data_IF_891886250283
#
_entry.id   IF_891886250283
#
_cell.length_a   1.000
_cell.length_b   1.000
_cell.length_c   1.000
_cell.angle_alpha   90.00
_cell.angle_beta   90.00
_cell.angle_gamma   90.00
#
_symmetry.space_group_name_H-M   'P 1'
#
loop_
_entity.id
_entity.type
_entity.pdbx_description
1 polymer ?
#
# COMPACT_ATOMS: atom_id res chain seq x y z
N UNK A 1 -5.32 -19.01 10.39
CA UNK A 1 -3.81 -17.96 10.37
C UNK A 1 -4.84 -16.72 10.36
N UNK A 2 -4.02 -16.15 11.89
CA UNK A 2 -4.67 -14.71 12.33
C UNK A 2 -3.80 -14.45 13.03
N UNK A 3 -3.32 -12.81 13.02
CA UNK A 3 -2.84 -12.30 14.22
C UNK A 3 -4.35 -11.59 15.22
N UNK A 4 -3.58 -11.46 16.84
CA UNK A 4 -4.38 -11.34 17.22
C UNK A 4 -4.67 -9.82 17.29
N UNK A 5 -4.68 -9.36 16.04
CA UNK A 5 -4.92 -7.56 16.04
C UNK A 5 -4.79 -7.37 14.95
N UNK A 6 -4.70 -5.80 14.59
CA UNK A 6 -4.94 -5.36 12.97
C UNK A 6 -3.55 -5.95 12.40
N UNK A 7 -3.67 -6.26 10.48
CA UNK A 7 -2.63 -6.13 9.91
C UNK A 7 -2.56 -4.64 8.99
N UNK A 8 -1.78 -3.99 8.73
CA UNK A 8 -1.90 -2.67 8.14
C UNK A 8 -1.09 -2.79 6.78
N UNK A 9 0.31 -3.70 6.46
CA UNK A 9 1.00 -4.00 5.36
C UNK A 9 1.44 -5.16 5.10
N UNK A 10 1.37 -5.44 3.91
CA UNK A 10 1.43 -7.00 3.35
C UNK A 10 2.72 -6.56 2.05
N UNK A 11 3.94 -7.83 2.02
CA UNK A 11 4.57 -7.21 1.14
C UNK A 11 5.46 -8.38 0.69
N UNK A 12 4.97 -9.29 -0.45
CA UNK A 12 5.70 -10.36 -1.24
C UNK A 12 7.14 -10.29 -1.51
N UNK A 13 7.78 -10.90 -1.96
CA UNK A 13 9.39 -10.95 -2.21
C UNK A 13 10.32 -12.35 -2.34
N UNK A 14 9.84 -12.72 -3.38
CA UNK A 14 10.47 -14.27 -3.52
C UNK A 14 9.60 -15.44 -2.84
N UNK A 15 10.01 -16.11 -2.04
CA UNK A 15 9.47 -16.90 -1.47
C UNK A 15 9.27 -16.73 -0.10
N UNK A 16 8.99 -15.42 0.38
CA UNK A 16 8.30 -14.48 1.49
C UNK A 16 7.59 -13.56 1.20
N UNK A 17 6.79 -13.98 2.23
CA UNK A 17 5.48 -12.74 2.53
C UNK A 17 6.03 -12.34 4.29
N UNK A 18 5.70 -10.89 3.82
CA UNK A 18 6.19 -9.96 4.95
C UNK A 18 4.29 -9.36 5.53
N UNK A 19 4.07 -9.36 6.66
CA UNK A 19 2.93 -8.81 7.12
C UNK A 19 3.32 -7.51 8.82
N UNK A 20 3.18 -6.53 8.26
CA UNK A 20 3.01 -5.37 9.44
C UNK A 20 2.06 -5.04 10.08
N UNK A 21 1.57 -4.67 11.51
CA UNK A 21 0.52 -4.22 12.06
C UNK A 21 0.57 -4.03 13.27
N UNK A 22 -0.85 -3.82 14.09
CA UNK A 22 -1.00 -3.73 15.43
C UNK A 22 -0.82 -5.01 16.32
N UNK A 23 -0.71 -6.54 15.63
CA UNK A 23 -0.39 -7.33 16.32
C UNK A 23 0.84 -7.72 17.02
N UNK A 24 0.75 -8.12 18.23
CA UNK A 24 1.82 -9.00 18.78
C UNK A 24 2.22 -10.76 18.84
N UNK A 25 0.67 -11.30 18.27
CA UNK A 25 1.26 -12.62 17.69
C UNK A 25 0.30 -13.11 16.97
N UNK A 26 0.97 -13.69 15.63
CA UNK A 26 0.52 -14.06 14.77
C UNK A 26 0.57 -16.06 14.63
N UNK A 27 -0.77 -16.07 14.55
CA UNK A 27 -1.17 -17.54 14.99
C UNK A 27 -0.52 -18.20 16.63
N UNK A 28 0.44 -19.34 16.40
CA UNK A 28 1.06 -19.24 17.96
C UNK A 28 2.62 -18.69 18.53
N UNK A 29 2.90 -17.91 17.34
CA UNK A 29 4.04 -16.95 17.64
C UNK A 29 3.89 -15.31 18.19
N UNK A 30 5.31 -15.83 18.94
CA UNK A 30 5.21 -13.80 19.35
C UNK A 30 5.75 -13.43 18.05
N UNK A 31 5.22 -12.01 17.56
CA UNK A 31 5.94 -11.43 16.41
C UNK A 31 5.35 -10.26 16.67
N UNK A 32 6.12 -9.04 17.13
CA UNK A 32 5.73 -7.72 17.71
C UNK A 32 5.67 -6.67 16.68
N UNK A 33 4.28 -6.64 16.10
CA UNK A 33 4.22 -6.61 15.11
C UNK A 33 4.30 -6.08 13.46
N UNK A 34 5.69 -6.92 12.87
CA UNK A 34 6.09 -7.86 12.30
C UNK A 34 6.49 -9.08 12.25
N UNK A 35 6.22 -10.07 10.78
CA UNK A 35 6.40 -10.99 10.57
C UNK A 35 7.08 -11.28 9.50
N UNK A 36 7.51 -12.70 9.40
CA UNK A 36 7.55 -13.36 7.73
C UNK A 36 6.91 -14.85 7.69
N UNK A 37 6.33 -14.72 6.58
CA UNK A 37 6.05 -16.30 6.16
C UNK A 37 6.60 -16.63 5.08
N UNK A 38 7.38 -18.09 5.97
CA UNK A 38 8.43 -18.52 4.77
C UNK A 38 8.11 -20.21 5.20
N UNK A 39 8.25 -20.91 3.70
CA UNK A 39 8.38 -22.31 4.02
C UNK A 39 7.14 -22.87 4.70
N UNK A 40 5.47 -22.27 4.69
CA UNK A 40 4.61 -22.69 5.18
C UNK A 40 4.37 -22.47 7.00
N UNK A 41 5.35 -21.77 7.10
CA UNK A 41 5.90 -21.01 8.64
C UNK A 41 5.71 -19.38 8.64
N UNK A 42 5.15 -19.21 9.81
CA UNK A 42 5.67 -17.42 10.53
C UNK A 42 6.86 -17.83 11.19
N UNK A 43 7.64 -16.49 11.07
CA UNK A 43 8.97 -16.51 11.67
C UNK A 43 9.00 -14.90 12.16
N UNK A 44 9.00 -14.51 13.78
CA UNK A 44 9.32 -13.16 13.78
C UNK A 44 10.61 -12.81 13.17
N UNK A 45 10.50 -11.11 13.06
CA UNK A 45 11.56 -10.89 12.60
C UNK A 45 12.36 -10.45 14.47
N UNK A 46 13.93 -10.61 14.59
CA UNK A 46 14.00 -10.61 15.92
C UNK A 46 13.88 -9.13 16.67
N UNK A 47 13.46 -8.91 17.76
CA UNK A 47 13.31 -7.31 18.19
C UNK A 47 11.62 -6.77 18.12
N UNK A 48 11.27 -7.59 16.46
CA UNK A 48 10.14 -6.14 15.89
C UNK A 48 10.60 -5.15 16.19
N UNK A 49 9.22 -4.30 15.85
CA UNK A 49 9.13 -2.76 16.10
C UNK A 49 7.98 -2.86 17.62
N UNK A 50 7.96 -1.46 17.82
CA UNK A 50 7.01 -1.11 18.88
C UNK A 50 5.79 -0.30 18.93
N UNK A 51 5.72 -0.04 17.65
CA UNK A 51 4.56 0.22 16.66
C UNK A 51 3.85 -0.38 15.53
N UNK A 52 3.49 0.79 14.43
CA UNK A 52 3.48 0.14 13.51
C UNK A 52 3.70 0.33 11.72
N UNK A 53 4.35 -1.08 11.22
CA UNK A 53 4.85 -1.01 10.10
C UNK A 53 3.23 -0.53 8.97
N UNK A 54 3.72 0.96 8.22
CA UNK A 54 2.39 0.96 7.12
C UNK A 54 2.98 0.68 5.82
N UNK A 55 4.52 0.75 5.57
CA UNK A 55 5.18 0.53 4.12
C UNK A 55 6.09 -0.36 4.67
N UNK A 56 6.56 -1.52 3.64
CA UNK A 56 7.63 -2.49 3.09
C UNK A 56 7.80 -2.57 1.90
N UNK A 57 9.33 -2.72 1.37
CA UNK A 57 10.03 -2.87 0.56
C UNK A 57 11.75 -3.50 0.41
N UNK A 58 11.15 -4.57 0.02
CA UNK A 58 12.94 -5.47 -0.33
C UNK A 58 13.87 -5.09 -1.23
N UNK A 59 15.02 -4.74 -1.15
CA UNK A 59 15.88 -3.85 -1.84
C UNK A 59 17.18 -3.97 -1.75
N UNK A 60 18.11 -4.56 -2.50
CA UNK A 60 19.31 -4.73 -2.27
C UNK A 60 19.79 -5.74 -0.84
N UNK A 61 19.12 -6.43 -0.98
CA UNK A 61 19.64 -7.80 0.23
C UNK A 61 18.88 -7.28 1.91
N UNK A 62 17.92 -6.00 1.75
CA UNK A 62 17.37 -5.30 2.71
C UNK A 62 15.99 -4.83 3.21
N UNK A 63 15.53 -5.38 4.26
CA UNK A 63 13.53 -4.76 3.95
C UNK A 63 13.52 -4.15 4.39
N UNK A 64 13.02 -2.19 3.50
CA UNK A 64 12.77 -1.61 4.34
C UNK A 64 11.66 -1.11 5.02
N UNK A 65 11.48 -0.94 6.19
CA UNK A 65 10.36 -0.62 6.44
C UNK A 65 10.13 0.86 7.34
N UNK A 66 8.56 1.39 6.76
CA UNK A 66 8.41 2.68 7.24
C UNK A 66 6.97 2.75 7.42
N UNK A 67 6.72 3.26 8.86
CA UNK A 67 5.40 3.28 9.51
C UNK A 67 5.63 4.39 11.02
N UNK A 68 4.79 4.53 12.08
CA UNK A 68 4.49 4.84 13.25
C UNK A 68 5.12 3.98 14.25
N UNK A 69 6.12 3.86 14.34
CA UNK A 69 7.15 3.63 15.51
C UNK A 69 8.12 4.05 16.01
N UNK A 70 8.29 3.66 17.43
CA UNK A 70 9.57 4.78 17.90
C UNK A 70 10.89 3.51 18.08
N UNK A 71 10.67 2.65 17.70
CA UNK A 71 12.34 1.93 17.68
C UNK A 71 11.95 0.29 16.95
N UNK A 72 12.93 -0.28 16.38
CA UNK A 72 12.92 -1.49 15.60
C UNK A 72 13.80 -2.42 17.00
N UNK A 73 13.86 -3.37 17.34
CA UNK A 73 14.62 -4.18 18.46
C UNK A 73 15.26 -2.74 19.60
N UNK A 74 14.56 -2.27 19.91
CA UNK A 74 15.13 -1.05 20.75
C UNK A 74 16.63 -0.59 20.45
N UNK A 75 17.10 -0.35 18.87
CA UNK A 75 17.86 -0.31 18.75
C UNK A 75 18.00 1.95 17.83
N UNK A 76 18.94 2.13 18.34
CA UNK A 76 19.04 4.06 17.88
C UNK A 76 18.93 4.22 16.16
N UNK A 77 18.25 4.97 15.98
CA UNK A 77 18.19 5.65 14.90
C UNK A 77 17.23 4.50 13.77
N UNK A 78 16.65 4.42 14.52
CA UNK A 78 15.65 2.86 13.66
C UNK A 78 14.15 3.90 14.07
N UNK A 79 14.08 4.93 14.29
CA UNK A 79 12.64 5.41 14.39
C UNK A 79 11.53 5.86 13.34
N UNK A 80 10.61 5.29 12.75
CA UNK A 80 9.58 5.27 11.95
C UNK A 80 10.13 4.78 11.05
N UNK A 81 11.54 5.17 10.59
CA UNK A 81 12.86 4.49 9.10
C UNK A 81 13.84 3.06 10.11
N UNK A 82 13.33 2.12 9.18
CA UNK A 82 14.47 0.84 9.68
C UNK A 82 14.97 -0.16 8.42
N UNK A 83 15.82 -0.77 8.34
CA UNK A 83 16.41 -1.37 7.20
C UNK A 83 16.34 -2.57 8.40
N UNK A 84 16.22 -4.03 7.58
CA UNK A 84 16.12 -5.54 8.43
C UNK A 84 17.11 -5.87 7.08
N UNK A 85 18.73 -6.53 7.48
CA UNK A 85 19.46 -7.09 6.79
C UNK A 85 19.12 -8.83 6.57
N UNK A 86 17.83 -8.98 7.51
CA UNK A 86 18.06 -10.81 7.32
C UNK A 86 18.15 -11.39 8.76
N UNK A 87 19.01 -10.45 9.72
CA UNK A 87 19.58 -10.77 10.85
C UNK A 87 19.18 -9.72 12.13
N UNK A 88 19.54 -8.31 11.57
CA UNK A 88 19.72 -7.07 12.41
C UNK A 88 18.81 -6.27 11.91
N UNK A 89 18.48 -5.74 12.56
CA UNK A 89 17.77 -4.09 12.11
C UNK A 89 18.73 -3.10 12.28
N UNK A 90 18.29 -2.04 11.54
CA UNK A 90 19.94 -0.94 11.02
C UNK A 90 18.94 0.53 10.84
N UNK A 91 19.32 1.70 11.29
CA UNK A 91 19.15 2.75 10.38
C UNK A 91 19.62 2.66 8.99
N UNK A 92 18.62 3.04 8.43
CA UNK A 92 19.03 3.14 7.04
C UNK A 92 20.13 4.06 6.77
N UNK A 93 20.42 5.42 7.43
CA UNK A 93 21.52 6.41 6.99
C UNK A 93 21.59 6.88 8.45
N UNK A 94 22.68 7.72 8.57
CA UNK A 94 22.87 8.87 9.15
C UNK A 94 21.58 9.52 9.99
N UNK A 95 21.20 9.94 10.86
CA UNK A 95 20.11 10.87 11.20
C UNK A 95 18.39 10.26 10.41
N UNK A 96 18.48 8.70 10.77
CA UNK A 96 17.27 8.19 9.82
C UNK A 96 15.85 8.20 10.54
N UNK A 97 16.02 8.90 11.38
CA UNK A 97 14.72 9.33 12.60
C UNK A 97 13.57 10.31 11.86
N UNK A 98 12.20 9.49 11.69
CA UNK A 98 11.67 9.77 11.10
C UNK A 98 9.96 9.57 12.06
N UNK A 99 10.49 11.57 12.60
CA UNK A 99 9.54 11.42 13.96
C UNK A 99 7.88 11.66 13.83
N UNK A 100 7.48 11.42 12.54
CA UNK A 100 6.36 10.90 12.20
C UNK A 100 6.16 9.70 11.09
N UNK A 101 4.99 9.55 10.52
CA UNK A 101 4.63 8.23 9.92
C UNK A 101 5.23 8.49 8.44
N UNK A 102 5.73 7.09 8.07
CA UNK A 102 6.16 7.20 6.99
C UNK A 102 5.12 6.15 6.31
N UNK A 103 4.24 6.44 5.41
CA UNK A 103 3.07 5.83 4.69
C UNK A 103 3.12 4.69 3.48
N UNK A 104 3.98 5.29 3.05
CA UNK A 104 4.96 4.53 1.57
C UNK A 104 6.14 4.25 1.44
N UNK A 105 6.05 3.39 0.71
CA UNK A 105 7.91 3.39 0.21
C UNK A 105 7.82 2.89 -1.60
N UNK A 106 8.77 2.93 -2.34
CA UNK A 106 8.69 2.64 -3.11
C UNK A 106 10.05 2.63 -4.06
N UNK A 107 10.28 1.86 -4.79
CA UNK A 107 11.58 1.74 -5.58
C UNK A 107 11.18 2.45 -6.89
N UNK A 108 12.07 3.31 -7.00
CA UNK A 108 12.43 4.13 -8.70
C UNK A 108 13.78 4.13 -8.71
N UNK A 109 14.36 3.99 -10.07
CA UNK A 109 15.43 4.01 -10.74
C UNK A 109 16.37 2.58 -9.76
N UNK A 110 17.74 3.25 -9.30
CA UNK A 110 18.57 2.62 -8.10
C UNK A 110 18.17 3.61 -7.05
N UNK A 111 16.89 4.22 -6.56
CA UNK A 111 16.51 5.02 -5.12
C UNK A 111 15.38 3.98 -4.56
N UNK A 112 15.56 3.71 -3.44
CA UNK A 112 14.30 3.96 -2.25
C UNK A 112 13.63 5.07 -2.11
N UNK A 113 12.31 5.38 -2.70
CA UNK A 113 11.92 6.71 -2.18
C UNK A 113 11.10 6.33 -1.24
N UNK A 114 10.83 7.26 -0.29
CA UNK A 114 9.88 7.13 1.12
C UNK A 114 9.24 8.27 1.24
N UNK A 115 7.64 8.44 1.73
CA UNK A 115 6.80 9.55 1.64
C UNK A 115 6.03 9.46 2.96
N UNK A 116 5.97 10.60 3.54
CA UNK A 116 5.25 10.94 4.66
C UNK A 116 4.97 12.34 5.18
N UNK A 117 4.80 12.18 6.64
CA UNK A 117 4.95 13.46 6.84
C UNK A 117 5.89 13.98 7.92
N UNK A 118 6.44 13.79 8.39
CA UNK A 118 8.15 14.35 9.05
C UNK A 118 9.23 13.19 8.70
N UNK A 119 9.79 13.64 7.21
CA UNK A 119 10.56 13.03 6.51
C UNK A 119 12.05 14.01 7.24
N UNK A 120 12.62 13.47 7.72
CA UNK A 120 14.05 14.29 8.08
C UNK A 120 13.97 15.83 8.42
N UNK A 121 13.13 16.38 8.84
CA UNK A 121 12.94 17.60 8.85
C UNK A 121 12.12 17.99 7.94
N UNK A 122 11.56 17.68 7.11
CA UNK A 122 10.32 17.99 5.97
C UNK A 122 9.35 17.91 6.73
N UNK A 123 8.25 18.30 6.59
CA UNK A 123 7.07 18.55 7.31
C UNK A 123 5.93 17.67 6.87
N UNK A 124 6.14 17.50 5.55
CA UNK A 124 5.42 16.23 4.72
C UNK A 124 6.14 16.07 3.39
N UNK A 125 6.80 14.92 2.55
CA UNK A 125 7.80 15.39 1.82
C UNK A 125 7.80 13.47 1.33
N UNK A 126 8.74 13.75 0.40
CA UNK A 126 9.36 12.58 -0.41
C UNK A 126 10.79 12.78 0.18
N UNK A 127 11.34 11.91 0.51
CA UNK A 127 13.13 11.37 0.33
C UNK A 127 13.87 10.31 -0.40
N UNK A 128 14.45 9.88 -1.28
CA UNK A 128 14.97 9.09 -1.40
C UNK A 128 16.67 9.03 -0.86
N UNK A 129 16.92 7.52 -0.59
CA UNK A 129 18.15 6.70 -0.94
C UNK A 129 18.81 6.00 -1.81
N UNK A 130 19.79 6.26 -1.75
CA UNK A 130 20.42 5.91 -3.51
C UNK A 130 21.53 5.16 -2.92
N UNK A 131 21.95 4.50 -1.64
CA UNK A 131 22.71 3.71 -1.30
C UNK A 131 23.29 3.76 -0.58
N UNK A 132 24.11 5.48 -0.43
CA UNK A 132 25.01 5.83 0.40
C UNK A 132 24.47 7.02 0.95
N UNK A 133 23.59 7.69 0.38
CA UNK A 133 23.02 9.18 1.57
C UNK A 133 21.72 9.17 0.70
N UNK A 134 20.79 10.10 1.31
CA UNK A 134 19.73 10.91 1.35
C UNK A 134 19.62 11.77 0.18
N UNK A 135 18.87 11.43 -0.67
CA UNK A 135 18.57 12.30 -2.02
C UNK A 135 17.19 12.51 -2.21
N UNK A 136 16.78 13.62 -3.28
CA UNK A 136 15.87 13.97 -3.67
C UNK A 136 14.74 14.54 -2.86
N UNK A 137 14.87 15.33 -1.05
CA UNK A 137 13.97 15.86 -0.76
C UNK A 137 13.38 16.86 -0.82
N UNK A 138 12.15 16.72 -1.09
CA UNK A 138 11.31 17.78 -1.01
C UNK A 138 10.03 17.78 -0.34
N UNK A 139 9.90 19.17 -0.10
CA UNK A 139 8.78 19.25 1.08
C UNK A 139 7.22 19.08 -0.22
N UNK A 140 6.29 18.61 -0.03
CA UNK A 140 4.75 18.61 -0.55
C UNK A 140 4.03 18.76 0.52
N UNK A 141 2.56 18.71 -0.02
CA UNK A 141 1.31 19.44 1.08
C UNK A 141 1.12 18.03 1.92
N UNK A 142 1.20 17.45 1.29
CA UNK A 142 0.89 15.97 2.05
C UNK A 142 1.31 14.66 1.12
N UNK A 143 1.65 13.11 1.74
CA UNK A 143 1.96 12.18 0.68
C UNK A 143 1.50 10.95 1.70
N UNK A 144 0.07 10.28 0.39
CA UNK A 144 0.15 9.09 1.36
C UNK A 144 0.14 7.98 0.47
N UNK A 145 0.38 7.96 -0.82
CA UNK A 145 1.13 7.39 -1.77
C UNK A 145 2.43 6.95 -2.47
N UNK A 146 3.01 6.41 -3.03
CA UNK A 146 3.93 6.40 -4.09
C UNK A 146 3.73 5.45 -5.13
N UNK A 147 3.67 5.06 -6.52
CA UNK A 147 3.83 4.26 -6.92
C UNK A 147 4.54 4.39 -8.35
N UNK A 148 5.41 3.23 -9.36
CA UNK A 148 6.19 2.88 -9.92
C UNK A 148 5.09 2.67 -10.85
N UNK A 149 5.40 3.66 -12.73
CA UNK A 149 4.17 3.30 -13.25
C UNK A 149 5.48 2.84 -14.49
N UNK A 150 4.75 2.26 -15.37
CA UNK A 150 5.36 1.41 -17.04
C UNK A 150 6.47 1.78 -16.75
N UNK A 151 7.57 1.39 -15.74
CA UNK A 151 8.86 1.63 -15.62
C UNK A 151 9.89 2.82 -15.12
N UNK A 152 8.98 3.88 -15.82
CA UNK A 152 9.87 5.44 -16.07
C UNK A 152 9.17 6.11 -15.44
N UNK A 153 7.99 6.00 -14.67
CA UNK A 153 7.12 6.58 -14.18
C UNK A 153 7.18 6.82 -12.72
N UNK A 154 7.37 7.75 -11.35
CA UNK A 154 7.43 7.38 -9.79
C UNK A 154 5.88 8.62 -9.63
N UNK A 155 4.86 8.02 -9.58
CA UNK A 155 3.84 9.15 -9.15
C UNK A 155 3.89 8.90 -7.50
N UNK A 156 3.48 10.36 -7.39
CA UNK A 156 2.57 10.34 -6.09
C UNK A 156 1.45 10.95 -5.71
N UNK A 157 0.67 10.71 -4.74
CA UNK A 157 -0.68 11.24 -4.27
C UNK A 157 -0.81 11.33 -2.80
N UNK A 158 -2.01 12.21 -2.40
CA UNK A 158 -2.73 12.44 -1.78
C UNK A 158 -4.04 12.49 -1.60
N UNK A 159 -4.68 12.19 -0.73
CA UNK A 159 -6.49 12.40 -0.69
C UNK A 159 -6.84 14.07 -0.50
N UNK A 160 -6.24 14.44 1.15
CA UNK A 160 -6.32 15.79 1.83
C UNK A 160 -5.99 16.69 1.13
N UNK A 161 -4.70 16.71 0.48
CA UNK A 161 -4.30 17.88 -0.23
C UNK A 161 -4.81 17.91 -1.82
N UNK A 162 -5.43 17.06 -2.16
CA UNK A 162 -6.08 16.84 -3.62
C UNK A 162 -4.62 16.44 -4.99
N UNK A 163 -3.81 16.08 -4.06
CA UNK A 163 -2.09 15.42 -4.95
C UNK A 163 -2.32 14.28 -5.45
N UNK A 164 -2.38 14.47 -6.76
CA UNK A 164 -1.77 13.35 -7.97
C UNK A 164 -0.49 13.86 -8.55
N UNK A 165 0.62 13.59 -8.91
CA UNK A 165 2.12 14.39 -9.06
C UNK A 165 2.86 13.08 -10.16
N UNK A 166 3.68 13.39 -10.87
CA UNK A 166 4.72 13.10 -11.46
C UNK A 166 6.16 13.37 -11.39
N UNK A 167 6.88 12.53 -10.31
CA UNK A 167 7.96 12.73 -10.29
C UNK A 167 8.67 13.01 -11.37
N UNK A 168 9.89 14.52 -11.84
CA UNK A 168 10.66 14.62 -13.21
C UNK A 168 12.20 14.61 -12.64
N UNK A 169 12.66 14.40 -11.12
CA UNK A 169 13.89 14.15 -11.23
C UNK A 169 14.31 15.35 -10.08
N UNK A 170 15.34 14.84 -9.53
CA UNK A 170 15.87 15.66 -8.47
C UNK A 170 14.52 16.30 -7.01
N UNK A 171 14.25 17.40 -7.17
CA UNK A 171 13.06 17.44 -6.57
C UNK A 171 12.04 18.37 -6.94
N UNK A 172 11.63 17.82 -8.34
CA UNK A 172 11.06 18.83 -9.28
C UNK A 172 10.15 17.49 -9.64
N UNK A 173 8.25 17.76 -9.54
CA UNK A 173 7.33 17.46 -9.90
C UNK A 173 6.08 17.95 -10.43
N UNK A 174 5.26 17.10 -11.24
CA UNK A 174 4.44 17.54 -12.28
C UNK A 174 3.41 17.34 -11.75
N UNK A 175 2.13 18.59 -11.69
CA UNK A 175 0.62 18.63 -10.87
C UNK A 175 -0.83 17.77 -11.78
N UNK A 176 -0.47 17.69 -13.00
CA UNK A 176 -1.51 17.01 -14.08
C UNK A 176 -0.58 16.00 -14.64
N UNK A 177 -0.27 14.96 -13.86
CA UNK A 177 0.12 13.98 -14.94
C UNK A 177 -1.34 13.14 -15.80
N UNK A 178 -0.70 13.24 -17.44
CA UNK A 178 -2.00 12.38 -17.86
C UNK A 178 -3.15 12.64 -17.98
N UNK A 179 -3.50 14.26 -18.27
CA UNK A 179 -4.70 15.22 -18.12
C UNK A 179 -5.62 14.49 -16.94
N UNK A 180 -4.97 14.67 -15.67
CA UNK A 180 -5.39 13.52 -14.45
C UNK A 180 -6.76 13.44 -14.05
N UNK A 181 -6.61 13.18 -12.93
CA UNK A 181 -7.99 13.60 -11.74
C UNK A 181 -7.85 14.51 -11.27
N UNK A 182 -9.18 15.18 -11.20
CA UNK A 182 -9.69 16.49 -10.45
C UNK A 182 -9.61 16.12 -8.96
N UNK A 183 -8.62 15.78 -7.63
CA UNK A 183 -8.31 15.55 -6.77
C UNK A 183 -7.51 14.91 -6.56
N UNK A 184 -7.26 14.24 -5.41
CA UNK A 184 -6.37 13.57 -4.33
C UNK A 184 -6.34 11.66 -5.04
N UNK A 185 -4.62 11.23 -5.43
CA UNK A 185 -5.15 9.85 -5.38
C UNK A 185 -4.48 9.46 -3.98
N UNK A 186 -5.01 8.40 -3.55
CA UNK A 186 -4.96 7.87 -2.10
C UNK A 186 -3.92 6.33 -2.33
N UNK A 187 -4.62 5.68 -3.10
CA UNK A 187 -4.07 4.50 -3.41
C UNK A 187 -4.00 4.06 -5.32
N UNK A 188 -2.96 3.36 -5.55
CA UNK A 188 -2.48 3.26 -7.02
C UNK A 188 -2.16 1.76 -7.41
N UNK A 189 -2.59 1.16 -8.08
CA UNK A 189 -2.14 -0.12 -8.45
C UNK A 189 -2.05 -0.06 -10.00
N UNK A 190 -1.18 -0.89 -10.29
CA UNK A 190 -0.43 -1.16 -11.94
C UNK A 190 -0.65 -2.52 -12.29
N UNK A 191 -2.07 -2.66 -12.94
CA UNK A 191 -1.68 -4.22 -14.43
C UNK A 191 -0.55 -4.09 -15.40
N UNK A 192 0.25 -4.86 -14.79
CA UNK A 192 2.04 -4.47 -15.29
C UNK A 192 1.92 -5.54 -16.38
N UNK A 193 0.72 -6.36 -16.71
CA UNK A 193 0.79 -6.67 -18.03
C UNK A 193 0.12 -5.91 -19.38
N UNK A 194 -1.51 -5.41 -18.92
CA UNK A 194 -2.14 -3.92 -19.87
C UNK A 194 -1.54 -2.84 -19.65
N UNK A 195 -1.02 -2.97 -18.24
CA UNK A 195 0.31 -1.54 -18.73
C UNK A 195 -1.01 -0.33 -17.83
N UNK A 196 -2.05 -0.86 -17.30
CA UNK A 196 -2.77 0.48 -16.92
C UNK A 196 -2.68 0.40 -15.51
N UNK A 197 -2.89 2.13 -15.13
CA UNK A 197 -2.91 2.69 -13.71
C UNK A 197 -4.03 2.56 -13.30
N UNK A 198 -4.22 2.23 -12.12
CA UNK A 198 -5.59 1.84 -11.56
C UNK A 198 -5.52 2.76 -9.94
N UNK A 199 -6.40 3.90 -10.02
CA UNK A 199 -6.38 4.99 -8.59
C UNK A 199 -7.30 5.21 -7.95
N UNK A 200 -7.39 4.77 -6.88
CA UNK A 200 -8.40 5.50 -6.16
C UNK A 200 -8.14 6.56 -5.16
N UNK A 201 -8.82 7.22 -4.58
CA UNK A 201 -8.77 8.74 -3.94
C UNK A 201 -9.97 9.87 -3.59
N UNK A 202 -9.60 10.88 -3.07
CA UNK A 202 -11.13 11.63 -3.37
C UNK A 202 -10.93 12.70 -4.69
N UNK A 203 -11.41 12.12 -5.54
CA UNK A 203 -12.12 12.98 -6.95
C UNK A 203 -13.25 12.28 -7.67
N UNK A 204 -13.96 13.08 -8.05
CA UNK A 204 -15.27 13.34 -8.41
C UNK A 204 -15.25 13.10 -10.41
N UNK A 205 -14.56 13.63 -10.71
CA UNK A 205 -14.43 13.84 -12.41
C UNK A 205 -13.14 13.18 -12.93
N UNK A 206 -12.55 12.44 -14.06
CA UNK A 206 -11.35 12.59 -14.80
C UNK A 206 -11.63 13.12 -16.12
N UNK A 207 -10.07 13.26 -16.51
CA UNK A 207 -10.31 13.83 -18.00
C UNK A 207 -10.04 15.22 -17.81
N UNK A 208 -9.10 16.21 -18.28
CA UNK A 208 -9.62 17.70 -18.21
C UNK A 208 -10.62 17.99 -19.56
N UNK A 209 -10.77 18.20 -20.45
CA UNK A 209 -10.75 18.30 -22.01
C UNK A 209 -12.57 18.06 -21.94
N UNK A 210 -12.90 16.35 -21.63
CA UNK A 210 -14.12 15.59 -21.53
C UNK A 210 -14.14 14.92 -20.42
N UNK A 211 -14.65 15.83 -19.64
CA UNK A 211 -14.73 14.97 -17.50
C UNK A 211 -15.81 14.11 -17.84
N UNK A 212 -15.45 13.27 -17.18
CA UNK A 212 -16.47 11.99 -17.01
C UNK A 212 -16.24 11.94 -15.44
N UNK A 213 -17.49 11.34 -14.69
CA UNK A 213 -17.82 10.95 -13.84
C UNK A 213 -17.66 9.69 -13.12
N UNK A 214 -16.36 9.98 -12.34
CA UNK A 214 -16.07 8.37 -11.47
C UNK A 214 -16.06 7.99 -10.08
N UNK A 215 -16.44 9.16 -9.31
CA UNK A 215 -16.40 9.05 -7.91
C UNK A 215 -15.36 8.19 -8.03
N UNK A 216 -14.36 8.61 -7.00
CA UNK A 216 -13.21 7.55 -5.46
C UNK A 216 -12.12 6.39 -6.60
N UNK A 217 -12.98 6.34 -8.38
CA UNK A 217 -12.12 5.17 -8.81
C UNK A 217 -12.06 5.92 -9.63
N UNK A 218 -11.12 5.31 -10.73
CA UNK A 218 -10.13 5.31 -12.06
C UNK A 218 -9.29 4.68 -13.06
N UNK A 219 -9.74 4.24 -13.96
CA UNK A 219 -8.34 3.41 -14.75
C UNK A 219 -7.86 4.10 -15.94
N UNK A 220 -6.36 4.27 -15.88
CA UNK A 220 -5.82 5.28 -17.24
C UNK A 220 -5.26 4.18 -18.01
N UNK A 221 -5.44 3.55 -18.88
CA UNK A 221 -5.19 2.94 -19.79
C UNK A 221 -3.90 3.13 -20.81
N UNK A 222 -3.31 4.51 -20.61
CA UNK A 222 -2.21 5.00 -21.37
C UNK A 222 -2.69 6.24 -22.20
N UNK A 223 -3.86 6.25 -22.79
CA UNK A 223 -4.40 7.41 -23.46
C UNK A 223 -5.26 8.33 -22.64
N UNK A 224 -6.34 7.70 -21.77
CA UNK A 224 -7.87 8.52 -21.21
C UNK A 224 -7.68 7.89 -20.36
N UNK A 225 -9.03 8.22 -19.47
CA UNK A 225 -8.59 8.06 -17.90
C UNK A 225 -10.66 7.32 -18.42
N UNK A 226 -10.42 6.20 -17.42
CA UNK A 226 -11.98 5.21 -17.40
C UNK A 226 -12.64 5.63 -16.21
N UNK A 227 -14.06 5.48 -16.02
CA UNK A 227 -14.59 5.32 -15.01
C UNK A 227 -14.94 4.34 -14.90
N UNK A 228 -14.35 3.66 -13.15
CA UNK A 228 -14.82 2.28 -12.53
C UNK A 228 -15.82 1.92 -11.91
N UNK A 229 -17.00 2.91 -12.35
CA UNK A 229 -18.76 3.10 -11.65
C UNK A 229 -18.50 4.21 -10.76
N UNK A 230 -19.27 4.41 -9.98
CA UNK A 230 -19.54 5.80 -9.36
C UNK A 230 -19.52 5.11 -7.82
N UNK A 231 -18.35 5.18 -7.24
CA UNK A 231 -18.32 4.76 -5.88
C UNK A 231 -18.19 6.08 -4.47
N UNK A 232 -19.11 6.45 -4.07
CA UNK A 232 -18.58 7.59 -3.50
C UNK A 232 -17.68 7.06 -1.74
N UNK A 233 -17.77 5.59 -1.69
CA UNK A 233 -17.14 4.74 -0.68
C UNK A 233 -15.57 5.12 -0.74
N UNK A 234 -14.43 4.70 0.20
CA UNK A 234 -12.90 5.32 0.44
C UNK A 234 -12.67 3.76 0.22
N UNK A 235 -12.02 3.80 -1.15
CA UNK A 235 -11.72 2.31 -1.37
C UNK A 235 -9.50 2.70 -0.42
N UNK A 236 -9.68 1.93 0.45
CA UNK A 236 -8.47 1.87 1.46
C UNK A 236 -7.21 0.87 1.32
N UNK A 237 -7.39 -0.33 0.09
CA UNK A 237 -6.59 -0.99 -0.59
C UNK A 237 -7.14 -1.26 -1.83
N UNK A 238 -6.23 -1.44 -2.87
CA UNK A 238 -6.07 -2.10 -4.68
C UNK A 238 -5.05 -3.02 -4.21
N UNK A 239 -5.25 -3.94 -5.30
CA UNK A 239 -4.06 -5.31 -5.14
C UNK A 239 -4.50 -5.58 -7.16
N UNK A 240 -3.86 -5.80 -7.82
CA UNK A 240 -4.05 -7.22 -8.70
C UNK A 240 -3.71 -8.59 -8.25
N UNK A 241 -4.56 -9.63 -9.15
CA UNK A 241 -4.74 -10.51 -8.86
C UNK A 241 -4.98 -11.47 -9.35
N UNK A 242 -4.86 -12.80 -10.30
CA UNK A 242 -5.66 -13.28 -11.71
C UNK A 242 -5.74 -12.58 -12.61
N UNK A 243 -5.23 -11.05 -13.20
CA UNK A 243 -5.87 -10.35 -13.84
C UNK A 243 -6.96 -9.93 -13.66
N UNK A 244 -7.69 -9.64 -12.55
CA UNK A 244 -8.18 -8.74 -11.94
C UNK A 244 -8.12 -8.11 -10.87
N UNK A 245 -8.32 -6.60 -10.78
CA UNK A 245 -8.66 -5.80 -9.59
C UNK A 245 -9.38 -6.21 -8.78
N UNK A 246 -8.94 -6.20 -7.55
CA UNK A 246 -9.50 -6.13 -6.18
C UNK A 246 -8.93 -4.40 -5.26
N UNK A 247 -10.22 -4.31 -4.28
CA UNK A 247 -10.57 -3.10 -3.53
C UNK A 247 -10.72 -4.04 -2.07
N UNK A 248 -10.24 -2.98 -1.41
CA UNK A 248 -10.87 -3.29 0.12
C UNK A 248 -11.71 -1.88 0.35
N UNK A 249 -12.95 -1.47 0.88
CA UNK A 249 -13.71 -0.88 1.18
C UNK A 249 -13.97 -0.24 2.68
N UNK A 250 -14.15 0.75 2.40
CA UNK A 250 -14.42 1.52 4.18
C UNK A 250 -16.22 1.05 4.29
N UNK A 251 -16.93 0.50 3.66
CA UNK A 251 -18.27 0.15 4.22
C UNK A 251 -18.54 -0.94 3.25
N UNK A 252 -19.69 -1.53 3.53
CA UNK A 252 -19.90 -3.11 3.21
C UNK A 252 -21.36 -2.89 2.10
N UNK A 253 -21.58 -1.95 2.02
CA UNK A 253 -22.59 -1.50 0.88
C UNK A 253 -21.71 0.05 0.27
N UNK A 254 -22.47 -0.33 -1.24
CA UNK A 254 -21.54 1.03 -2.10
C UNK A 254 -22.56 1.82 -2.90
N UNK A 255 -22.50 3.02 -3.02
CA UNK A 255 -22.85 4.11 -2.69
C UNK A 255 -24.36 3.93 -4.59
N UNK A 256 -24.11 3.12 -4.96
CA UNK A 256 -24.76 2.43 -6.00
C UNK A 256 -25.67 1.42 -5.44
N UNK A 257 -25.44 1.13 -4.08
CA UNK A 257 -26.48 0.05 -3.39
C UNK A 257 -26.18 -1.05 -3.65
N UNK A 258 -24.70 -1.51 -4.85
CA UNK A 258 -24.06 -2.81 -4.49
C UNK A 258 -23.36 -3.28 -3.09
N UNK A 259 -23.19 -4.56 -3.15
CA UNK A 259 -22.73 -5.12 -1.69
C UNK A 259 -21.50 -5.16 -2.30
N UNK A 260 -20.16 -4.54 -1.43
CA UNK A 260 -19.64 -4.69 -1.59
C UNK A 260 -18.50 -6.07 0.14
N UNK A 261 -19.15 -6.13 1.08
CA UNK A 261 -18.67 -6.83 1.90
C UNK A 261 -17.68 -6.26 2.55
N UNK A 262 -17.27 -5.37 2.31
CA UNK A 262 -15.39 -4.54 2.39
C UNK A 262 -14.51 -5.33 2.08
N UNK A 263 -14.52 -6.14 0.77
CA UNK A 263 -13.97 -6.83 0.09
C UNK A 263 -14.31 -6.87 -1.53
N UNK A 264 -14.11 -6.54 -2.57
CA UNK A 264 -14.79 -6.47 -4.14
C UNK A 264 -13.84 -7.01 -4.89
N UNK A 265 -14.04 -7.61 -5.91
CA UNK A 265 -13.48 -7.37 -7.29
C UNK A 265 -13.85 -6.42 -8.71
N UNK A 266 -13.31 -5.85 -9.70
CA UNK A 266 -13.61 -5.37 -10.89
C UNK A 266 -14.05 -6.29 -11.84
N UNK A 267 -15.16 -6.80 -12.63
CA UNK A 267 -15.00 -7.38 -13.48
C UNK A 267 -15.39 -6.99 -14.85
N UNK A 268 -14.90 -5.70 -14.87
CA UNK A 268 -14.99 -4.51 -16.27
C UNK A 268 -16.14 -4.17 -16.41
N UNK A 269 -17.21 -3.79 -15.77
CA UNK A 269 -18.37 -3.30 -15.53
C UNK A 269 -18.70 -2.80 -14.61
N UNK A 270 -19.03 -3.31 -13.21
CA UNK A 270 -19.03 -3.31 -11.63
C UNK A 270 -18.24 -4.28 -10.71
N UNK A 271 -18.03 -3.68 -9.44
CA UNK A 271 -17.86 -4.11 -8.35
C UNK A 271 -18.41 -5.02 -7.92
N UNK A 272 -18.14 -6.72 -8.21
CA UNK A 272 -18.43 -7.56 -7.25
C UNK A 272 -18.03 -8.12 -5.74
N UNK A 273 -19.00 -8.10 -4.91
CA UNK A 273 -18.48 -8.74 -3.61
C UNK A 273 -17.34 -10.69 -3.85
N UNK A 274 -17.09 -10.39 -2.97
CA UNK A 274 -16.51 -11.34 -2.83
C UNK A 274 -16.55 -12.68 -1.71
N UNK A 275 -17.58 -13.40 -2.45
CA UNK A 275 -18.56 -14.19 -1.68
C UNK A 275 -19.27 -13.81 -0.50
N UNK A 276 -18.65 -14.13 0.47
CA UNK A 276 -19.25 -13.21 1.72
C UNK A 276 -18.68 -12.04 2.40
N UNK A 277 -17.60 -12.02 1.34
CA UNK A 277 -16.57 -10.92 2.20
C UNK A 277 -16.15 -11.16 3.80
N UNK A 278 -16.04 -9.77 4.10
CA UNK A 278 -15.35 -9.40 5.54
C UNK A 278 -16.31 -9.09 5.80
N UNK A 279 -16.06 -8.62 7.34
CA UNK A 279 -17.34 -7.70 8.69
C UNK A 279 -16.63 -6.37 9.16
N UNK A 280 -15.14 -6.27 8.25
CA UNK A 280 -14.39 -5.30 8.36
C UNK A 280 -13.02 -4.78 7.41
N UNK A 281 -12.96 -3.40 6.85
CA UNK A 281 -12.04 -3.16 6.16
C UNK A 281 -10.84 -3.94 5.67
N UNK A 282 -10.36 -4.47 4.66
CA UNK A 282 -9.03 -4.96 4.14
C UNK A 282 -8.38 -3.66 4.12
N UNK A 283 -7.19 -3.67 4.90
CA UNK A 283 -6.12 -2.37 5.40
C UNK A 283 -4.89 -2.80 4.13
N UNK A 284 -4.40 -4.33 3.97
CA UNK A 284 -3.50 -4.30 2.73
C UNK A 284 -3.81 -5.67 1.78
N UNK A 285 -3.86 -5.99 0.83
CA UNK A 285 -3.97 -7.12 0.26
C UNK A 285 -2.98 -7.17 -0.52
N UNK A 286 -2.07 -8.28 -0.61
CA UNK A 286 -0.72 -8.93 -1.67
C UNK A 286 -0.66 -10.29 -2.05
N UNK A 287 -0.74 -10.46 -3.51
CA UNK A 287 -0.39 -12.29 -3.98
C UNK A 287 0.80 -12.50 -3.43
N UNK A 288 0.79 -13.54 -3.46
CA UNK A 288 1.85 -14.92 -2.81
C UNK A 288 1.40 -15.85 -3.16
N UNK A 289 2.35 -16.73 -4.40
CA UNK A 289 1.92 -18.22 -4.64
C UNK A 289 0.55 -18.62 -4.64
N UNK A 290 -0.14 -17.93 -6.05
CA UNK A 290 -1.64 -17.75 -6.73
C UNK A 290 -2.01 -17.61 -5.79
N UNK A 291 -2.33 -17.01 -4.43
CA UNK A 291 -2.99 -16.80 -3.59
C UNK A 291 -3.03 -15.24 -3.05
N UNK A 292 -4.19 -14.66 -2.93
CA UNK A 292 -4.25 -13.33 -2.25
C UNK A 292 -4.55 -13.37 -0.91
N UNK A 293 -3.22 -12.99 -0.39
CA UNK A 293 -3.43 -12.46 1.03
C UNK A 293 -4.16 -11.05 1.61
N UNK A 294 -4.77 -11.13 2.58
CA UNK A 294 -5.89 -10.12 2.28
C UNK A 294 -5.37 -9.74 4.39
N UNK A 295 -5.54 -8.55 4.72
CA UNK A 295 -5.21 -8.13 6.08
C UNK A 295 -5.84 -7.01 6.27
N UNK A 296 -6.53 -6.83 7.45
CA UNK A 296 -7.04 -5.75 7.80
C UNK A 296 -7.57 -5.87 9.62
N UNK A 297 -8.55 -5.04 9.97
CA UNK A 297 -9.26 -5.38 10.97
C UNK A 297 -10.49 -5.95 11.43
N UNK A 298 -10.79 -6.41 10.35
CA UNK A 298 -11.82 -7.52 10.41
C UNK A 298 -11.31 -9.09 11.16
N UNK A 299 -12.68 -9.39 11.91
CA UNK A 299 -12.64 -10.55 12.81
C UNK A 299 -13.13 -11.62 11.99
N UNK A 300 -13.89 -12.04 10.90
CA UNK A 300 -14.57 -12.95 10.26
C UNK A 300 -14.47 -12.73 8.55
N UNK A 301 -14.04 -13.77 7.88
CA UNK A 301 -13.90 -13.79 6.70
C UNK A 301 -14.43 -15.14 6.22
N UNK A 302 -15.27 -15.11 5.14
CA UNK A 302 -15.99 -16.05 4.78
C UNK A 302 -16.61 -16.54 4.81
N UNK A 303 -17.12 -16.36 6.19
CA UNK A 303 -18.26 -16.62 7.54
C UNK A 303 -17.24 -17.09 8.71
N UNK A 304 -16.26 -17.38 8.61
CA UNK A 304 -15.31 -17.96 9.51
C UNK A 304 -14.24 -17.25 10.71
N UNK A 305 -14.37 -17.32 11.54
CA UNK A 305 -13.32 -16.37 12.31
C UNK A 305 -12.29 -16.62 11.73
N UNK A 306 -11.64 -14.81 11.55
CA UNK A 306 -10.44 -15.04 10.65
C UNK A 306 -9.83 -13.31 11.72
N UNK A 307 -8.78 -13.01 12.39
CA UNK A 307 -8.90 -12.57 13.30
C UNK A 307 -7.39 -11.73 12.38
N UNK A 308 -7.53 -10.65 11.68
CA UNK A 308 -7.44 -9.29 11.20
C UNK A 308 -6.13 -10.09 9.40
N UNK A 309 -5.98 -11.50 9.31
CA UNK A 309 -5.10 -11.82 8.61
C UNK A 309 -6.09 -13.00 8.11
N UNK A 310 -6.26 -12.96 6.58
CA UNK A 310 -7.16 -14.10 5.54
C UNK A 310 -6.55 -14.36 4.29
N UNK A 311 -6.78 -15.63 3.51
CA UNK A 311 -6.35 -15.98 1.79
C UNK A 311 -7.03 -16.24 1.29
N UNK A 312 -7.07 -15.96 0.18
CA UNK A 312 -8.59 -16.11 -0.92
C UNK A 312 -7.41 -16.61 -2.25
N UNK A 313 -7.99 -18.49 -2.29
CA UNK A 313 -7.21 -18.61 -3.32
C UNK A 313 -8.10 -18.88 -5.00
N UNK A 314 -8.21 -18.29 -5.84
CA UNK A 314 -9.09 -18.43 -6.78
C UNK A 314 -8.32 -19.43 -8.06
N UNK A 315 -9.40 -20.49 -8.13
CA UNK A 315 -8.55 -21.76 -9.10
C UNK A 315 -8.51 -21.45 -10.64
N UNK A 316 -7.55 -21.99 -11.33
CA UNK A 316 -7.77 -21.37 -12.72
C UNK A 316 -9.00 -22.28 -13.06
N UNK A 317 -10.05 -21.10 -13.94
CA UNK A 317 -10.65 -22.01 -15.02
C UNK A 317 -10.53 -22.79 -15.61
N UNK A 318 -10.32 -23.59 -15.54
CA UNK A 318 -10.11 -24.78 -16.69
C UNK A 318 -10.83 -24.60 -17.99
#
# INVERSE_FOLDING_TARGET
>A
MGGNESGNSLYAVNDTLYIGGYFVKIDTINALRIARYYNGNWYPLKGGVNGSPFAMLYNNGNLYVGGSFGWADNKPGTMGLARWDGNNWWPIGANSDCMSCCYTIEQYDNKVFFGGGNMLGLAWGVIAWDGTGWVDGCNLVSIDFLKKYNNNDLLAGANWAGLFLKYLGNTNWDSLPYNGIYGGAYRMEVDTNNNFLYVAGGFNWVNRSYPIESHNCAMYDGYEWHSMGTISENIISLKMYNGYLYAGFTSDTLSDGSISNWIGRWDGNQWQPLGTGLNQGANAMEEFHDTLFVTGSFTIAGGDSAYGLTRWYMPDTN
#
